data_IF_268568960093
#
_entry.id   IF_268568960093
#
_cell.length_a   1.000
_cell.length_b   1.000
_cell.length_c   1.000
_cell.angle_alpha   90.00
_cell.angle_beta   90.00
_cell.angle_gamma   90.00
#
_symmetry.space_group_name_H-M   'P 1'
#
loop_
_entity.id
_entity.type
_entity.pdbx_description
1 polymer ?
#
# COMPACT_ATOMS: atom_id res chain seq x y z
N UNK A 1 12.21 -33.11 -45.65
CA UNK A 1 13.17 -33.89 -45.68
C UNK A 1 14.60 -32.91 -45.88
N UNK A 2 15.51 -33.49 -45.08
CA UNK A 2 16.12 -33.94 -44.57
C UNK A 2 17.84 -33.95 -45.69
N UNK A 3 18.88 -33.36 -45.64
CA UNK A 3 19.94 -33.42 -44.58
C UNK A 3 20.96 -32.36 -44.41
N UNK A 4 21.53 -32.14 -43.20
CA UNK A 4 22.75 -32.49 -42.69
C UNK A 4 24.13 -31.32 -43.06
N UNK A 5 24.54 -30.61 -42.41
CA UNK A 5 26.05 -29.91 -41.93
C UNK A 5 26.48 -31.16 -41.70
N UNK A 6 28.42 -30.38 -42.89
CA UNK A 6 29.54 -30.40 -41.55
C UNK A 6 30.65 -29.16 -41.22
N UNK A 7 30.62 -27.98 -40.76
CA UNK A 7 31.50 -28.20 -39.57
C UNK A 7 33.05 -27.91 -40.18
N UNK A 8 33.30 -26.54 -39.40
CA UNK A 8 34.91 -26.29 -39.63
C UNK A 8 35.12 -25.35 -38.69
N UNK A 9 36.42 -25.73 -37.98
CA UNK A 9 37.25 -24.70 -36.56
C UNK A 9 38.45 -24.44 -36.98
N UNK A 10 38.89 -23.47 -36.98
CA UNK A 10 40.48 -23.21 -36.96
C UNK A 10 40.72 -22.07 -36.17
N UNK A 11 40.79 -22.27 -34.51
CA UNK A 11 42.43 -21.22 -34.47
C UNK A 11 42.15 -20.00 -34.00
N UNK A 12 42.06 -19.93 -32.93
CA UNK A 12 43.97 -19.36 -31.92
C UNK A 12 43.79 -17.65 -32.33
N UNK A 13 43.81 -17.15 -31.30
CA UNK A 13 45.12 -16.48 -30.47
C UNK A 13 44.45 -15.18 -29.37
N UNK A 14 44.84 -14.98 -28.45
CA UNK A 14 45.39 -14.61 -27.41
C UNK A 14 46.93 -14.17 -27.73
N UNK A 15 47.27 -12.77 -27.51
CA UNK A 15 47.26 -11.87 -25.97
C UNK A 15 46.75 -10.36 -26.26
N UNK A 16 47.36 -9.86 -24.95
CA UNK A 16 47.53 -9.77 -23.53
C UNK A 16 47.13 -8.75 -22.98
N UNK A 17 47.41 -8.48 -21.49
CA UNK A 17 46.99 -7.81 -20.65
C UNK A 17 47.57 -6.71 -20.17
N UNK A 18 46.83 -5.88 -19.75
CA UNK A 18 47.73 -4.47 -18.73
C UNK A 18 47.30 -2.82 -19.14
N UNK A 19 47.01 -2.19 -18.31
CA UNK A 19 47.02 -1.22 -17.84
C UNK A 19 46.10 -0.55 -17.08
N UNK A 20 46.33 -0.24 -15.68
CA UNK A 20 45.79 0.44 -14.52
C UNK A 20 45.29 1.92 -14.55
N UNK A 21 44.14 2.41 -14.43
CA UNK A 21 44.24 3.68 -13.72
C UNK A 21 42.68 3.72 -12.64
N UNK A 22 42.84 4.05 -11.88
CA UNK A 22 42.38 4.75 -10.30
C UNK A 22 41.62 5.96 -10.59
N UNK A 23 40.15 5.58 -9.91
CA UNK A 23 39.58 6.85 -9.25
C UNK A 23 39.03 7.61 -9.94
N UNK A 24 37.29 8.06 -10.11
CA UNK A 24 36.65 8.98 -9.37
C UNK A 24 35.36 8.41 -8.64
N UNK A 25 35.10 9.07 -7.83
CA UNK A 25 33.96 8.48 -6.75
C UNK A 25 32.15 9.09 -7.29
N UNK A 26 31.34 8.71 -7.02
CA UNK A 26 30.31 9.55 -6.29
C UNK A 26 28.89 9.12 -7.34
N UNK A 27 28.09 8.38 -6.99
CA UNK A 27 26.65 8.40 -8.37
C UNK A 27 26.16 6.78 -7.93
N UNK A 28 25.88 6.75 -6.34
CA UNK A 28 25.04 6.03 -6.05
C UNK A 28 23.53 5.82 -6.39
N UNK A 29 23.35 5.36 -7.31
CA UNK A 29 21.84 4.86 -8.11
C UNK A 29 21.49 3.35 -7.60
N UNK A 30 20.73 3.72 -6.40
CA UNK A 30 19.89 2.43 -5.50
C UNK A 30 18.93 1.63 -6.70
N UNK A 31 19.57 0.93 -7.51
CA UNK A 31 18.75 -0.20 -8.01
C UNK A 31 18.28 -1.16 -7.60
N UNK A 32 17.71 -1.14 -6.57
CA UNK A 32 16.41 -2.05 -6.12
C UNK A 32 15.96 -2.81 -6.84
N UNK A 33 16.67 -3.62 -7.11
CA UNK A 33 16.09 -4.99 -8.14
C UNK A 33 15.24 -5.76 -6.99
N UNK A 34 13.57 -6.23 -7.51
CA UNK A 34 12.73 -6.96 -7.14
C UNK A 34 13.82 -8.13 -6.94
N UNK A 35 14.40 -8.68 -6.01
CA UNK A 35 15.22 -10.21 -5.58
C UNK A 35 14.10 -10.46 -4.63
N UNK A 36 13.04 -11.32 -5.50
CA UNK A 36 12.72 -12.40 -4.24
C UNK A 36 13.28 -12.96 -3.60
N UNK A 37 13.46 -12.46 -2.04
CA UNK A 37 14.46 -12.81 -1.08
C UNK A 37 13.56 -14.33 -1.43
N UNK A 38 14.04 -15.78 -0.84
CA UNK A 38 13.88 -16.48 -0.89
C UNK A 38 13.17 -16.89 0.29
N UNK A 39 11.72 -17.07 0.74
CA UNK A 39 11.18 -17.08 2.00
C UNK A 39 11.81 -18.12 2.93
N UNK A 40 12.88 -18.06 3.39
CA UNK A 40 13.24 -19.09 4.91
C UNK A 40 12.24 -19.99 5.31
N UNK A 41 12.11 -20.66 5.31
CA UNK A 41 11.03 -21.46 6.01
C UNK A 41 11.64 -21.25 7.64
N UNK A 42 10.90 -20.74 7.77
CA UNK A 42 11.05 -19.90 9.26
C UNK A 42 10.43 -21.75 10.02
N UNK A 43 10.98 -22.61 10.46
CA UNK A 43 10.59 -23.55 10.75
C UNK A 43 9.31 -23.67 12.38
N UNK A 44 7.89 -23.86 11.32
CA UNK A 44 6.60 -24.09 12.32
C UNK A 44 7.14 -25.01 13.96
N UNK A 45 7.25 -23.84 14.52
CA UNK A 45 7.26 -24.50 16.13
C UNK A 45 6.29 -25.84 15.70
N UNK A 46 7.06 -27.03 16.05
CA UNK A 46 6.41 -28.41 16.44
C UNK A 46 4.98 -28.28 17.09
N UNK A 47 4.06 -28.24 16.28
CA UNK A 47 2.47 -28.40 17.10
C UNK A 47 2.62 -29.66 18.21
N UNK A 48 2.96 -29.67 19.33
CA UNK A 48 2.41 -30.96 20.59
C UNK A 48 1.19 -30.43 20.55
N UNK A 49 0.51 -32.28 20.05
CA UNK A 49 -0.94 -32.85 19.66
C UNK A 49 -1.78 -32.99 21.08
N UNK A 50 -0.42 -33.39 22.02
CA UNK A 50 -1.35 -33.51 23.18
C UNK A 50 -2.36 -32.72 23.95
N UNK A 51 -3.77 -32.68 23.30
CA UNK A 51 -5.09 -32.35 23.83
C UNK A 51 -5.15 -33.07 25.08
N UNK A 52 -4.96 -32.52 26.49
CA UNK A 52 -5.89 -33.06 27.77
C UNK A 52 -6.82 -32.36 28.09
N UNK A 53 -8.38 -33.30 28.22
CA UNK A 53 -9.28 -32.27 28.05
C UNK A 53 -9.34 -31.63 29.56
N UNK A 54 -8.54 -32.48 30.39
CA UNK A 54 -9.19 -31.43 32.07
C UNK A 54 -7.95 -29.65 31.96
N UNK A 55 -7.17 -29.78 30.87
CA UNK A 55 -6.84 -28.43 30.47
C UNK A 55 -7.81 -27.12 29.81
N UNK A 56 -8.93 -27.70 29.03
CA UNK A 56 -9.53 -26.85 28.96
C UNK A 56 -11.01 -26.32 29.84
N UNK A 57 -11.17 -27.09 30.80
CA UNK A 57 -11.95 -27.26 32.14
C UNK A 57 -11.32 -26.12 32.90
N UNK A 58 -9.86 -26.03 33.01
CA UNK A 58 -9.20 -25.06 34.13
C UNK A 58 -8.78 -23.99 33.39
N UNK A 59 -9.09 -23.36 32.28
CA UNK A 59 -9.09 -22.38 31.36
C UNK A 59 -10.39 -21.79 31.84
N UNK A 60 -11.29 -22.75 31.58
CA UNK A 60 -12.62 -22.04 31.15
C UNK A 60 -13.09 -21.64 32.66
N UNK A 61 -12.34 -22.22 34.06
CA UNK A 61 -12.56 -21.99 35.64
C UNK A 61 -12.45 -20.58 35.78
N UNK A 62 -11.40 -20.26 35.21
CA UNK A 62 -10.14 -19.21 35.08
C UNK A 62 -11.14 -17.97 34.45
N UNK A 63 -11.55 -18.25 33.45
CA UNK A 63 -12.44 -16.95 32.36
C UNK A 63 -13.65 -17.19 33.05
N UNK A 64 -14.67 -17.54 33.95
CA UNK A 64 -15.56 -17.97 34.95
C UNK A 64 -15.43 -16.93 35.97
N UNK A 65 -14.60 -16.89 36.99
CA UNK A 65 -13.63 -16.52 37.89
C UNK A 65 -13.79 -14.65 37.30
N UNK A 66 -13.35 -14.20 36.29
CA UNK A 66 -13.38 -13.27 35.76
C UNK A 66 -14.67 -12.49 35.07
N UNK A 67 -15.25 -13.24 34.60
CA UNK A 67 -16.81 -12.79 33.73
C UNK A 67 -17.75 -12.79 34.83
N UNK A 68 -17.81 -13.34 36.37
CA UNK A 68 -18.55 -12.71 37.13
C UNK A 68 -18.44 -11.22 37.66
N UNK A 69 -17.25 -10.49 37.70
CA UNK A 69 -16.99 -9.13 37.57
C UNK A 69 -16.83 -8.21 36.65
N UNK A 70 -17.49 -8.61 34.95
CA UNK A 70 -17.71 -7.97 34.53
C UNK A 70 -18.78 -6.73 34.02
N UNK A 71 -18.19 -5.33 33.84
CA UNK A 71 -19.01 -4.33 33.48
C UNK A 71 -19.70 -5.00 32.27
N UNK A 72 -20.98 -4.55 32.51
CA UNK A 72 -21.90 -4.29 31.13
C UNK A 72 -21.42 -2.86 30.58
N UNK A 73 -21.04 -3.59 29.33
CA UNK A 73 -20.58 -2.23 28.10
C UNK A 73 -19.67 -2.81 27.36
N UNK A 74 -19.33 -1.94 25.90
CA UNK A 74 -18.30 -1.94 25.28
C UNK A 74 -16.92 -1.75 25.78
N UNK A 75 -15.93 -2.76 25.05
CA UNK A 75 -14.33 -2.34 25.67
C UNK A 75 -13.54 -3.45 25.12
N UNK A 76 -11.96 -3.69 25.23
CA UNK A 76 -11.44 -4.60 24.65
C UNK A 76 -11.21 -5.65 25.95
N UNK A 77 -10.60 -6.78 25.37
CA UNK A 77 -10.04 -7.90 27.03
C UNK A 77 -8.97 -9.03 25.83
N UNK A 78 -7.98 -8.62 26.94
CA UNK A 78 -7.16 -9.60 26.94
C UNK A 78 -7.00 -11.07 27.02
N UNK A 79 -6.85 -11.83 26.57
CA UNK A 79 -6.49 -13.22 27.41
C UNK A 79 -5.06 -13.57 27.27
N UNK A 80 -4.29 -14.09 28.55
CA UNK A 80 -2.76 -14.30 29.05
C UNK A 80 -2.49 -15.56 28.93
N UNK A 81 -1.72 -16.49 28.69
CA UNK A 81 -1.30 -17.45 29.82
C UNK A 81 0.03 -17.53 30.85
N UNK A 82 -0.04 -18.68 31.09
CA UNK A 82 0.84 -18.69 32.06
C UNK A 82 2.22 -18.20 32.62
N UNK A 83 2.65 -17.80 31.88
CA UNK A 83 3.67 -16.73 31.54
C UNK A 83 3.54 -15.43 31.31
N UNK A 84 2.41 -14.96 31.47
CA UNK A 84 2.00 -13.65 31.27
C UNK A 84 2.20 -13.01 29.87
N UNK A 85 2.24 -14.07 28.75
CA UNK A 85 2.53 -13.69 27.44
C UNK A 85 1.16 -13.35 26.96
N UNK A 86 0.62 -12.52 25.90
CA UNK A 86 -0.46 -11.95 25.76
C UNK A 86 -1.08 -13.24 24.22
N UNK A 87 -2.51 -14.01 24.42
CA UNK A 87 -2.38 -14.61 23.89
C UNK A 87 -3.71 -14.35 22.74
N UNK A 88 -4.27 -13.75 23.31
CA UNK A 88 -5.59 -12.83 22.33
C UNK A 88 -5.76 -11.56 22.85
N UNK A 89 -6.17 -10.77 21.79
CA UNK A 89 -7.41 -9.65 22.32
C UNK A 89 -8.35 -9.54 21.65
N UNK A 90 -9.35 -9.06 22.10
CA UNK A 90 -10.72 -8.89 20.94
C UNK A 90 -11.57 -7.94 21.52
N UNK A 91 -12.53 -7.35 20.57
CA UNK A 91 -13.57 -6.16 21.00
C UNK A 91 -14.83 -7.08 21.58
N UNK A 92 -15.64 -5.89 22.08
CA UNK A 92 -17.15 -6.61 22.36
C UNK A 92 -17.85 -5.09 22.57
N UNK A 93 -19.22 -5.09 21.97
CA UNK A 93 -20.37 -4.46 22.07
C UNK A 93 -20.59 -4.74 23.87
N UNK A 94 -20.53 -5.93 24.18
CA UNK A 94 -20.53 -5.97 25.43
C UNK A 94 -19.81 -7.31 26.16
N UNK A 95 -18.60 -6.35 26.95
CA UNK A 95 -17.75 -7.62 27.52
C UNK A 95 -18.25 -8.99 28.53
N UNK A 96 -19.09 -8.76 28.97
CA UNK A 96 -19.82 -9.30 29.10
C UNK A 96 -20.81 -11.04 28.90
N UNK A 97 -21.48 -10.30 27.82
CA UNK A 97 -22.09 -11.25 27.03
C UNK A 97 -21.05 -12.22 26.45
N UNK A 98 -19.36 -11.67 25.52
CA UNK A 98 -18.79 -12.04 24.74
C UNK A 98 -18.12 -13.04 25.47
N UNK A 99 -17.43 -12.55 27.03
CA UNK A 99 -16.34 -13.88 27.94
C UNK A 99 -17.51 -14.56 28.10
N UNK A 100 -18.44 -14.47 28.35
CA UNK A 100 -19.71 -15.40 28.69
C UNK A 100 -19.91 -16.54 28.11
N UNK A 101 -19.51 -15.90 26.44
CA UNK A 101 -19.58 -17.45 25.28
C UNK A 101 -18.62 -18.01 25.31
N UNK A 102 -17.46 -17.73 26.00
CA UNK A 102 -16.06 -18.90 26.31
C UNK A 102 -16.25 -19.85 28.19
N UNK A 103 -16.67 -18.47 28.96
CA UNK A 103 -16.85 -19.11 30.51
C UNK A 103 -18.41 -20.56 30.19
N UNK A 104 -18.62 -20.50 29.02
CA UNK A 104 -20.17 -21.82 29.12
C UNK A 104 -19.41 -22.95 28.53
N UNK A 105 -17.98 -22.93 27.88
CA UNK A 105 -17.48 -24.04 27.71
C UNK A 105 -18.05 -24.76 26.21
N UNK A 106 -18.70 -23.57 25.39
CA UNK A 106 -19.41 -24.16 24.24
C UNK A 106 -18.06 -23.48 23.04
N UNK A 107 -16.92 -24.45 22.73
CA UNK A 107 -15.88 -24.27 21.87
C UNK A 107 -15.85 -24.03 20.88
N UNK A 108 -16.16 -23.25 20.20
CA UNK A 108 -17.11 -22.84 18.45
C UNK A 108 -15.88 -23.92 17.79
N UNK A 109 -14.31 -24.11 17.97
CA UNK A 109 -13.08 -24.27 17.00
C UNK A 109 -12.63 -25.01 17.84
N UNK A 110 -11.40 -26.13 17.53
CA UNK A 110 -10.50 -26.21 18.40
C UNK A 110 -9.19 -25.58 18.31
N UNK A 111 -8.80 -24.09 17.79
CA UNK A 111 -8.39 -22.77 17.96
C UNK A 111 -9.26 -22.30 19.53
N UNK A 112 -10.30 -22.14 19.88
CA UNK A 112 -10.90 -21.54 20.59
C UNK A 112 -10.99 -22.32 21.92
N UNK A 113 -10.40 -23.67 21.70
CA UNK A 113 -10.16 -24.81 22.99
C UNK A 113 -8.88 -24.71 23.52
N UNK A 114 -8.18 -24.38 22.78
CA UNK A 114 -6.90 -24.36 22.73
C UNK A 114 -6.13 -22.86 23.27
N UNK A 115 -7.18 -21.61 22.65
CA UNK A 115 -6.74 -20.84 23.45
C UNK A 115 -7.20 -20.63 24.73
N UNK A 116 -8.51 -20.99 24.93
CA UNK A 116 -9.28 -20.83 26.64
C UNK A 116 -8.02 -22.31 27.21
N UNK A 117 -7.88 -23.12 27.23
CA UNK A 117 -6.79 -24.08 27.88
C UNK A 117 -5.86 -23.24 28.09
N UNK A 118 -5.16 -22.42 27.48
CA UNK A 118 -4.09 -21.63 27.74
C UNK A 118 -3.78 -20.46 28.60
N UNK A 119 -5.33 -20.07 28.71
CA UNK A 119 -5.49 -18.66 29.07
C UNK A 119 -5.37 -18.96 31.12
N UNK A 120 -4.26 -18.40 31.21
CA UNK A 120 -4.59 -17.90 32.61
C UNK A 120 -5.01 -17.04 33.43
N UNK A 121 -4.71 -15.46 32.98
CA UNK A 121 -5.42 -14.17 33.08
C UNK A 121 -5.97 -13.66 32.23
N UNK A 122 -6.78 -12.74 32.35
CA UNK A 122 -7.85 -11.97 31.88
C UNK A 122 -7.41 -10.34 32.02
N UNK A 123 -7.48 -9.30 31.01
CA UNK A 123 -7.43 -8.10 31.61
C UNK A 123 -8.95 -7.34 30.80
N UNK A 124 -9.37 -6.21 30.87
CA UNK A 124 -10.39 -5.62 30.54
C UNK A 124 -10.27 -4.12 30.47
N UNK A 125 -10.87 -3.62 29.41
CA UNK A 125 -10.57 -2.19 29.34
C UNK A 125 -12.12 -2.16 29.08
N UNK A 126 -12.72 -0.91 29.44
CA UNK A 126 -13.95 -0.39 29.13
C UNK A 126 -13.88 0.59 28.13
N UNK A 127 -14.56 1.22 27.34
CA UNK A 127 -14.63 2.22 26.15
C UNK A 127 -16.15 2.96 26.28
N UNK A 128 -16.05 3.91 26.12
CA UNK A 128 -17.28 4.53 25.37
C UNK A 128 -18.16 4.21 24.20
N UNK A 129 -17.67 4.36 23.80
CA UNK A 129 -18.03 3.57 22.38
C UNK A 129 -17.57 2.13 21.99
N UNK A 130 -18.48 1.89 20.88
CA UNK A 130 -17.79 0.36 19.89
C UNK A 130 -17.27 0.91 19.56
N UNK A 131 -16.65 2.18 18.52
CA UNK A 131 -15.47 2.70 17.85
C UNK A 131 -14.19 2.84 18.47
N UNK A 132 -14.39 3.56 19.57
CA UNK A 132 -13.26 3.07 20.58
C UNK A 132 -12.73 1.63 20.62
N UNK A 133 -13.42 0.76 21.24
CA UNK A 133 -12.86 -0.38 21.23
C UNK A 133 -12.62 -1.18 20.15
N UNK A 134 -13.01 -0.90 19.02
CA UNK A 134 -12.46 -1.21 17.60
C UNK A 134 -11.22 -0.58 17.38
N UNK A 135 -11.07 0.64 17.57
CA UNK A 135 -9.59 1.10 17.45
C UNK A 135 -8.59 0.73 18.64
N UNK A 136 -9.07 0.84 19.66
CA UNK A 136 -8.45 -0.10 20.81
C UNK A 136 -7.91 -1.02 20.52
N UNK A 137 -8.67 -2.08 20.20
CA UNK A 137 -8.31 -4.16 19.70
C UNK A 137 -7.21 -3.80 18.63
N UNK A 138 -7.71 -2.93 17.79
CA UNK A 138 -6.37 -3.07 16.45
C UNK A 138 -5.32 -2.38 16.82
N UNK A 139 -5.20 -1.57 17.46
CA UNK A 139 -3.84 -1.17 18.55
C UNK A 139 -2.90 -2.02 18.81
N UNK A 140 -3.77 -2.39 19.96
CA UNK A 140 -3.46 -4.05 20.77
C UNK A 140 -2.86 -5.05 20.05
N UNK A 141 -3.52 -5.54 19.28
CA UNK A 141 -3.47 -6.72 18.12
C UNK A 141 -1.77 -6.23 17.29
N UNK A 142 -1.63 -4.62 16.63
CA UNK A 142 -0.04 -4.30 16.35
C UNK A 142 0.43 -4.48 17.52
N UNK A 143 0.85 -3.74 18.10
CA UNK A 143 1.69 -3.82 19.28
C UNK A 143 1.83 -5.42 19.89
N UNK A 144 0.93 -5.74 20.42
CA UNK A 144 1.12 -7.14 20.89
C UNK A 144 1.44 -8.47 20.48
N UNK A 145 0.89 -8.40 19.11
CA UNK A 145 1.35 -9.58 17.88
C UNK A 145 0.72 -10.79 18.49
N UNK A 146 -0.66 -11.09 18.80
CA UNK A 146 -0.63 -12.22 19.96
C UNK A 146 -1.00 -13.59 18.99
N UNK A 147 -0.58 -14.45 19.45
CA UNK A 147 -0.66 -15.96 18.52
C UNK A 147 -2.05 -16.42 18.10
N UNK A 148 -3.26 -16.26 18.54
CA UNK A 148 -4.45 -16.52 18.31
C UNK A 148 -4.96 -15.23 17.47
N UNK A 149 -4.43 -13.87 16.88
CA UNK A 149 -5.12 -13.26 16.56
C UNK A 149 -4.74 -13.57 14.88
N UNK A 150 -5.66 -13.12 14.00
CA UNK A 150 -5.48 -12.39 13.07
C UNK A 150 -4.21 -11.07 12.60
N UNK A 151 -3.04 -11.29 11.95
CA UNK A 151 -1.93 -10.46 12.01
C UNK A 151 -1.81 -10.11 10.31
N UNK A 152 -2.06 -8.97 10.09
CA UNK A 152 -1.38 -8.46 8.55
C UNK A 152 0.04 -8.36 8.60
N UNK A 153 0.72 -9.15 7.60
CA UNK A 153 2.11 -9.41 7.73
C UNK A 153 2.71 -8.37 7.10
N UNK A 154 2.14 -7.49 6.17
CA UNK A 154 2.66 -6.30 5.31
C UNK A 154 2.30 -4.75 6.05
N UNK A 155 3.11 -4.41 6.71
CA UNK A 155 2.84 -2.80 7.33
C UNK A 155 3.28 -2.00 6.62
N UNK A 156 4.08 -1.99 5.70
CA UNK A 156 4.69 -1.14 4.52
C UNK A 156 3.52 0.20 4.40
N UNK A 157 3.72 1.52 4.80
CA UNK A 157 3.39 2.40 4.51
C UNK A 157 3.26 2.93 3.22
N UNK A 158 2.11 2.89 2.65
CA UNK A 158 1.38 2.97 1.42
C UNK A 158 2.16 4.34 0.68
N UNK A 159 2.32 4.16 -0.36
CA UNK A 159 3.31 4.79 -1.41
C UNK A 159 2.13 6.06 -2.18
N UNK A 160 2.28 7.60 -1.73
CA UNK A 160 1.80 8.39 -2.50
C UNK A 160 2.39 9.48 -3.36
N UNK A 161 1.88 10.27 -4.29
CA UNK A 161 2.27 11.70 -4.75
C UNK A 161 2.22 12.39 -3.95
N UNK A 162 3.47 13.52 -4.19
CA UNK A 162 2.98 14.38 -3.07
C UNK A 162 3.46 15.84 -4.42
N UNK A 163 2.91 17.07 -4.00
CA UNK A 163 2.65 18.05 -4.76
C UNK A 163 3.47 18.49 -4.15
N UNK A 164 4.78 18.90 -4.16
CA UNK A 164 5.43 19.87 -3.13
C UNK A 164 5.37 21.40 -2.88
N UNK A 165 4.78 21.92 -2.10
CA UNK A 165 4.22 23.94 -1.70
C UNK A 165 5.39 24.48 -0.80
N UNK A 166 6.70 23.62 -0.57
CA UNK A 166 8.15 24.35 0.24
C UNK A 166 8.79 25.00 -0.43
N UNK A 167 8.81 25.16 -1.48
CA UNK A 167 9.17 26.11 -2.80
C UNK A 167 8.82 27.14 -3.82
N UNK A 168 9.42 27.68 -4.53
CA UNK A 168 8.97 28.67 -5.35
C UNK A 168 8.22 27.75 -6.72
N UNK A 169 9.15 26.75 -6.77
CA UNK A 169 8.83 25.73 -7.88
C UNK A 169 8.13 24.38 -7.85
N UNK A 170 7.13 24.27 -7.44
CA UNK A 170 6.24 23.19 -6.82
C UNK A 170 7.10 21.66 -7.71
N UNK A 171 7.38 20.78 -6.79
CA UNK A 171 8.03 19.04 -7.49
C UNK A 171 6.44 17.97 -7.64
N UNK A 172 6.52 16.92 -8.59
CA UNK A 172 5.91 15.69 -7.69
C UNK A 172 6.80 14.99 -8.09
N UNK A 173 6.86 14.27 -6.41
CA UNK A 173 7.52 13.25 -6.36
C UNK A 173 7.06 11.88 -5.38
N UNK A 174 7.34 10.83 -5.35
CA UNK A 174 6.78 9.74 -4.84
C UNK A 174 7.08 10.35 -3.25
N UNK A 175 6.07 9.90 -1.98
CA UNK A 175 6.17 9.66 -0.78
C UNK A 175 5.88 8.71 0.35
N UNK A 176 6.59 8.52 1.05
CA UNK A 176 5.92 7.19 1.75
C UNK A 176 6.01 7.68 3.50
N UNK A 177 5.39 7.24 4.45
CA UNK A 177 5.30 7.45 5.91
C UNK A 177 4.73 8.91 6.08
N UNK A 178 5.05 9.91 7.40
CA UNK A 178 4.57 10.83 8.17
C UNK A 178 4.49 11.44 7.07
N UNK A 179 3.73 12.37 7.23
CA UNK A 179 3.23 13.87 6.23
C UNK A 179 4.00 14.91 6.79
N UNK A 180 5.26 15.61 6.80
CA UNK A 180 5.96 15.78 7.27
C UNK A 180 6.59 17.32 6.89
N UNK A 181 6.45 17.47 5.28
CA UNK A 181 6.75 17.88 4.14
C UNK A 181 5.47 18.35 4.07
N UNK A 182 5.70 20.33 3.43
CA UNK A 182 4.51 21.20 3.06
C UNK A 182 4.41 20.64 1.69
N UNK A 183 2.65 20.61 1.69
CA UNK A 183 2.23 20.45 -0.09
C UNK A 183 0.94 19.31 -0.10
N UNK A 184 0.59 19.29 -1.08
CA UNK A 184 -0.47 18.22 -1.98
C UNK A 184 0.05 16.44 -1.53
N UNK A 185 -1.04 15.62 -1.02
CA UNK A 185 -0.71 14.15 -1.30
C UNK A 185 -1.62 13.68 -1.58
N UNK A 186 -1.33 12.75 -2.69
CA UNK A 186 -2.40 12.21 -3.50
C UNK A 186 -1.92 10.16 -3.36
N UNK A 187 -2.99 9.67 -2.56
CA UNK A 187 -3.17 8.28 -2.77
C UNK A 187 -3.78 7.85 -1.54
N UNK A 188 -3.88 6.43 -1.33
CA UNK A 188 -2.78 5.47 -1.54
C UNK A 188 -2.61 4.73 -2.60
N UNK A 189 -1.46 4.59 -2.80
CA UNK A 189 -1.21 4.20 -4.49
C UNK A 189 -0.84 2.40 -3.99
N UNK A 190 -1.35 1.47 -4.79
CA UNK A 190 -0.96 0.16 -4.34
C UNK A 190 0.67 -0.44 -4.60
N UNK A 191 1.38 0.42 -5.28
CA UNK A 191 2.60 -0.02 -5.28
C UNK A 191 3.72 1.31 -5.81
N UNK A 192 4.77 1.48 -5.74
CA UNK A 192 5.61 1.96 -5.71
C UNK A 192 5.98 2.44 -7.25
N UNK A 193 5.74 1.44 -8.03
CA UNK A 193 5.76 1.08 -9.46
C UNK A 193 4.46 2.33 -10.04
N UNK A 194 3.51 1.76 -9.55
CA UNK A 194 2.26 2.68 -9.74
C UNK A 194 2.52 4.27 -9.64
N UNK A 195 3.06 4.68 -8.35
CA UNK A 195 3.53 5.94 -8.13
C UNK A 195 4.25 6.26 -9.27
N UNK A 196 5.51 5.78 -9.24
CA UNK A 196 6.61 6.28 -10.10
C UNK A 196 5.93 6.26 -11.54
N UNK A 197 5.54 5.46 -12.44
CA UNK A 197 4.31 5.44 -13.61
C UNK A 197 3.81 7.36 -13.58
N UNK A 198 2.80 7.23 -12.55
CA UNK A 198 1.85 8.14 -12.60
C UNK A 198 2.73 9.31 -11.97
N UNK A 199 3.88 9.70 -11.86
CA UNK A 199 4.67 10.81 -11.45
C UNK A 199 5.19 11.26 -13.00
N UNK A 200 5.73 10.26 -13.49
CA UNK A 200 6.41 10.41 -14.94
C UNK A 200 5.91 11.07 -15.72
N UNK A 201 4.53 10.35 -16.13
CA UNK A 201 3.33 10.70 -16.73
C UNK A 201 3.15 12.21 -16.62
N UNK A 202 2.96 12.72 -15.61
CA UNK A 202 2.41 13.65 -14.74
C UNK A 202 4.13 14.66 -15.11
N UNK A 203 5.13 14.33 -14.30
CA UNK A 203 6.03 15.21 -15.01
C UNK A 203 6.48 15.92 -16.12
N UNK A 204 6.03 14.52 -17.39
CA UNK A 204 6.03 14.76 -18.92
C UNK A 204 5.22 15.78 -19.37
N UNK A 205 3.38 15.44 -19.05
CA UNK A 205 2.53 15.92 -19.58
C UNK A 205 2.39 17.61 -18.84
N UNK A 206 3.11 17.91 -17.93
CA UNK A 206 2.91 19.37 -17.48
C UNK A 206 4.77 20.18 -17.20
N UNK A 207 5.55 19.57 -17.72
CA UNK A 207 6.72 19.84 -17.86
C UNK A 207 7.26 20.29 -16.28
N UNK A 208 7.05 19.76 -15.72
CA UNK A 208 7.42 19.64 -14.16
C UNK A 208 8.99 19.47 -13.85
N UNK A 209 9.38 19.79 -13.12
CA UNK A 209 10.92 19.81 -12.58
C UNK A 209 11.15 18.81 -12.17
N UNK A 210 12.21 17.55 -12.16
CA UNK A 210 12.49 16.42 -11.44
C UNK A 210 13.99 17.11 -10.46
N UNK A 211 14.91 18.47 -10.82
CA UNK A 211 15.63 18.59 -10.20
C UNK A 211 15.69 18.45 -8.67
N UNK A 212 16.38 17.76 -7.54
CA UNK A 212 16.39 18.34 -6.21
C UNK A 212 16.66 19.64 -6.38
N UNK A 213 16.31 20.15 -4.52
CA UNK A 213 16.32 22.08 -4.59
C UNK A 213 17.79 22.43 -4.74
N UNK A 214 18.77 21.42 -4.00
CA UNK A 214 19.98 21.56 -4.40
C UNK A 214 20.60 22.17 -5.81
N UNK A 215 20.25 21.07 -6.63
CA UNK A 215 20.54 21.49 -8.01
C UNK A 215 19.59 22.39 -8.48
N UNK A 216 18.16 22.53 -8.03
CA UNK A 216 17.71 23.92 -8.71
C UNK A 216 18.20 25.16 -7.78
N UNK A 217 18.35 25.48 -6.73
CA UNK A 217 19.20 26.57 -6.51
C UNK A 217 20.30 27.10 -7.03
N UNK A 218 21.41 25.77 -7.06
CA UNK A 218 22.24 26.24 -7.93
C UNK A 218 22.74 25.85 -9.42
N UNK A 219 21.46 26.25 -10.32
CA UNK A 219 22.02 25.95 -11.37
C UNK A 219 21.74 27.44 -12.31
N UNK A 220 23.17 27.58 -12.85
CA UNK A 220 22.99 29.05 -13.83
C UNK A 220 22.68 28.94 -15.39
N UNK A 221 22.57 27.87 -15.86
CA UNK A 221 21.84 27.67 -17.27
C UNK A 221 21.33 26.14 -17.16
N UNK A 222 20.11 26.18 -18.61
CA UNK A 222 19.04 24.99 -19.13
C UNK A 222 19.46 24.28 -18.44
N UNK A 223 19.11 22.80 -18.09
CA UNK A 223 19.70 21.10 -18.50
C UNK A 223 19.14 21.01 -19.53
N UNK A 224 19.88 19.57 -19.67
CA UNK A 224 19.00 18.34 -20.88
C UNK A 224 17.58 18.79 -20.37
N UNK A 225 16.83 18.15 -19.55
CA UNK A 225 15.40 18.18 -19.58
C UNK A 225 14.80 19.36 -20.02
N UNK A 226 15.56 20.47 -20.10
CA UNK A 226 14.67 21.69 -20.59
C UNK A 226 15.24 21.56 -21.97
N UNK A 227 16.07 21.56 -22.73
CA UNK A 227 16.50 21.49 -23.85
C UNK A 227 15.62 20.17 -24.71
N UNK A 228 15.33 19.21 -24.26
CA UNK A 228 14.55 17.72 -25.20
C UNK A 228 13.35 18.71 -24.52
N UNK A 229 12.77 19.39 -24.36
CA UNK A 229 11.38 19.87 -23.40
C UNK A 229 10.18 18.36 -22.52
N UNK A 230 10.80 18.19 -21.85
CA UNK A 230 10.83 17.77 -20.37
C UNK A 230 10.60 18.52 -18.87
N UNK A 231 11.07 19.30 -19.09
CA UNK A 231 11.38 20.54 -18.21
C UNK A 231 10.88 21.69 -18.57
N UNK A 232 9.71 22.46 -17.99
CA UNK A 232 10.15 23.99 -18.14
C UNK A 232 10.79 25.29 -18.10
N UNK A 233 11.78 24.66 -17.43
CA UNK A 233 13.19 25.85 -16.85
C UNK A 233 12.69 26.69 -15.66
N UNK A 234 12.24 26.36 -14.65
CA UNK A 234 12.07 27.10 -13.37
C UNK A 234 13.65 27.68 -12.85
N UNK A 235 14.15 26.65 -12.77
CA UNK A 235 15.28 27.41 -12.02
C UNK A 235 16.35 28.10 -12.52
N UNK A 236 16.26 28.72 -14.07
CA UNK A 236 17.03 29.19 -14.78
C UNK A 236 16.20 30.49 -15.52
N UNK A 237 15.10 30.51 -14.91
CA UNK A 237 13.92 32.03 -15.61
C UNK A 237 13.35 31.68 -16.97
N UNK A 238 13.76 30.16 -16.99
CA UNK A 238 13.33 30.16 -18.63
C UNK A 238 11.67 30.17 -19.12
N UNK A 239 11.17 30.26 -17.92
CA UNK A 239 9.65 30.17 -17.55
C UNK A 239 9.20 30.88 -16.45
N UNK A 240 8.13 32.12 -16.41
CA UNK A 240 7.65 32.79 -14.91
C UNK A 240 7.67 31.75 -14.19
N UNK A 241 7.76 32.22 -12.67
CA UNK A 241 7.42 31.00 -11.55
C UNK A 241 5.50 31.13 -11.86
N UNK A 242 4.90 31.83 -11.56
CA UNK A 242 3.47 32.17 -12.12
C UNK A 242 3.15 31.14 -12.84
N UNK A 243 3.40 30.76 -14.51
CA UNK A 243 3.42 30.09 -15.36
C UNK A 243 3.64 28.76 -14.97
N UNK A 244 4.52 28.65 -14.58
CA UNK A 244 4.81 27.20 -13.77
C UNK A 244 4.27 26.72 -12.46
N UNK A 245 3.73 27.47 -11.59
CA UNK A 245 2.87 27.39 -10.98
C UNK A 245 1.08 26.99 -11.29
N UNK A 246 1.00 27.37 -12.71
CA UNK A 246 -0.34 27.28 -13.38
C UNK A 246 -0.29 25.60 -13.86
N UNK A 247 1.41 25.32 -14.66
CA UNK A 247 1.29 23.81 -14.61
C UNK A 247 1.17 22.83 -13.80
N UNK A 248 1.65 23.25 -12.59
CA UNK A 248 1.64 22.44 -11.51
C UNK A 248 0.20 22.20 -10.90
N UNK A 249 -0.58 23.71 -11.38
CA UNK A 249 -2.06 23.64 -10.35
C UNK A 249 -3.08 22.88 -11.52
N UNK A 250 -2.04 22.62 -12.76
CA UNK A 250 -2.99 21.76 -13.73
C UNK A 250 -2.77 20.43 -12.96
N UNK A 251 -1.59 19.53 -12.78
CA UNK A 251 -1.68 18.13 -12.77
C UNK A 251 -1.79 18.08 -10.84
N UNK A 252 -2.35 18.87 -10.07
CA UNK A 252 -3.20 18.99 -9.24
C UNK A 252 -4.41 18.48 -9.44
N UNK A 253 -5.17 19.12 -10.16
CA UNK A 253 -6.33 19.31 -10.99
C UNK A 253 -6.52 17.79 -11.31
N UNK A 254 -5.36 17.48 -12.37
CA UNK A 254 -5.51 16.08 -12.92
C UNK A 254 -5.89 14.88 -11.65
N UNK A 255 -5.18 14.73 -10.92
CA UNK A 255 -4.94 13.93 -9.91
C UNK A 255 -6.26 13.94 -8.46
N UNK A 256 -6.62 15.40 -8.26
CA UNK A 256 -8.21 15.50 -8.25
C UNK A 256 -9.27 14.76 -9.16
N UNK A 257 -8.77 14.44 -10.10
CA UNK A 257 -9.99 13.96 -10.86
C UNK A 257 -10.15 14.60 -11.86
N UNK A 258 -9.74 15.95 -11.91
CA UNK A 258 -10.66 16.71 -13.19
C UNK A 258 -9.76 16.64 -14.09
N UNK A 259 -9.64 15.46 -14.68
CA UNK A 259 -8.90 14.72 -16.30
C UNK A 259 -9.56 15.25 -17.51
N UNK A 260 -10.34 14.82 -17.25
CA UNK A 260 -11.12 14.89 -18.67
C UNK A 260 -10.94 16.54 -19.17
N UNK A 261 -11.24 17.45 -18.01
CA UNK A 261 -11.17 18.93 -19.01
C UNK A 261 -9.61 19.41 -19.08
N UNK A 262 -8.67 18.55 -18.25
CA UNK A 262 -7.09 19.41 -18.60
C UNK A 262 -7.06 18.73 -20.06
N UNK A 263 -7.41 17.72 -20.38
CA UNK A 263 -7.66 16.64 -21.92
C UNK A 263 -7.87 17.19 -22.73
N UNK A 264 -9.03 17.79 -22.88
CA UNK A 264 -10.05 18.63 -24.31
C UNK A 264 -9.22 20.04 -23.54
N UNK A 265 -9.03 20.53 -23.15
CA UNK A 265 -8.36 21.99 -22.79
C UNK A 265 -6.94 22.05 -23.38
N UNK A 266 -6.24 20.64 -23.61
CA UNK A 266 -4.80 19.92 -24.28
C UNK A 266 -5.39 19.91 -25.69
N UNK A 267 -6.40 19.02 -25.96
CA UNK A 267 -7.01 19.04 -27.33
C UNK A 267 -7.16 20.13 -28.44
N UNK A 268 -8.07 20.79 -27.21
CA UNK A 268 -8.16 22.42 -27.83
C UNK A 268 -6.80 23.47 -28.19
N UNK A 269 -5.86 23.15 -27.54
CA UNK A 269 -4.70 23.69 -27.56
C UNK A 269 -3.76 23.00 -29.05
N UNK A 270 -3.99 21.90 -29.03
CA UNK A 270 -3.44 21.20 -29.89
C UNK A 270 -3.94 21.54 -31.58
N UNK A 271 -5.05 22.01 -31.09
CA UNK A 271 -6.03 21.28 -32.56
C UNK A 271 -5.79 23.03 -33.17
N UNK A 272 -6.01 24.66 -32.02
CA UNK A 272 -5.56 25.42 -32.53
C UNK A 272 -4.06 25.93 -33.44
N UNK A 273 -3.06 24.72 -32.30
CA UNK A 273 -1.75 25.16 -33.03
C UNK A 273 -1.42 24.50 -34.44
N UNK A 274 -1.84 23.20 -34.99
CA UNK A 274 -2.33 22.50 -36.13
C UNK A 274 -2.99 23.57 -36.94
N UNK A 275 -4.24 24.41 -36.67
CA UNK A 275 -4.74 25.17 -37.75
C UNK A 275 -4.03 26.27 -37.85
N UNK A 276 -2.91 26.81 -36.61
CA UNK A 276 -1.90 28.01 -37.39
C UNK A 276 -1.05 26.80 -38.30
N UNK A 277 -0.50 25.95 -38.55
CA UNK A 277 0.66 25.35 -38.89
C UNK A 277 1.65 25.23 -38.06
N UNK A 278 1.79 25.07 -36.54
CA UNK A 278 2.99 25.22 -35.71
C UNK A 278 2.60 23.64 -35.63
N UNK A 279 3.03 22.69 -36.03
CA UNK A 279 3.06 21.12 -36.08
C UNK A 279 4.11 20.29 -34.75
N UNK A 280 5.13 21.49 -34.88
CA UNK A 280 5.85 21.47 -33.49
C UNK A 280 5.29 21.73 -31.97
N UNK A 281 4.78 22.16 -31.90
CA UNK A 281 3.92 22.58 -31.19
C UNK A 281 2.66 21.52 -30.89
N UNK A 282 1.72 21.08 -32.02
CA UNK A 282 0.73 20.16 -31.79
C UNK A 282 1.44 18.78 -31.60
N UNK A 283 2.32 18.74 -31.84
CA UNK A 283 2.75 17.23 -31.96
C UNK A 283 3.26 17.35 -30.37
N UNK A 284 3.60 18.28 -29.54
CA UNK A 284 4.22 18.66 -28.46
C UNK A 284 3.15 18.16 -27.11
N UNK A 285 1.93 18.66 -27.73
CA UNK A 285 0.54 18.49 -26.70
C UNK A 285 0.05 17.05 -27.26
N UNK A 286 0.23 16.07 -28.56
CA UNK A 286 -0.23 15.18 -28.71
C UNK A 286 0.54 14.24 -27.58
N UNK A 287 1.74 14.29 -27.72
CA UNK A 287 2.74 13.60 -26.55
C UNK A 287 2.28 13.71 -25.26
N UNK A 288 1.89 15.03 -24.45
CA UNK A 288 1.49 15.17 -23.68
C UNK A 288 0.41 14.38 -23.09
N UNK A 289 -1.08 14.79 -23.94
CA UNK A 289 -2.08 13.33 -23.75
C UNK A 289 -1.82 12.30 -23.70
N UNK A 290 -0.94 11.70 -24.71
CA UNK A 290 -0.61 10.37 -24.72
C UNK A 290 -0.20 10.33 -23.24
N UNK A 291 0.82 10.70 -22.70
CA UNK A 291 1.60 10.16 -21.71
C UNK A 291 0.26 10.44 -20.47
N UNK A 292 -0.44 11.12 -20.47
CA UNK A 292 -1.48 11.17 -19.44
C UNK A 292 -2.22 10.41 -19.60
N UNK A 293 -2.64 9.78 -21.20
CA UNK A 293 -3.54 8.35 -21.30
C UNK A 293 -2.82 7.29 -20.86
N UNK A 294 -1.35 7.23 -20.36
CA UNK A 294 -1.08 5.86 -20.65
C UNK A 294 -1.16 5.59 -18.78
N UNK A 295 -1.61 6.63 -18.02
CA UNK A 295 -2.17 6.62 -16.99
C UNK A 295 -3.60 6.25 -16.60
N UNK A 296 -4.31 6.30 -17.75
CA UNK A 296 -5.76 5.64 -17.32
C UNK A 296 -5.89 4.35 -18.24
N UNK A 297 -5.05 4.15 -19.25
CA UNK A 297 -5.09 3.30 -20.18
C UNK A 297 -4.85 1.78 -19.65
N UNK A 298 -4.11 1.68 -18.69
CA UNK A 298 -4.16 0.26 -18.50
C UNK A 298 -5.40 -0.58 -17.66
N UNK A 299 -6.27 -0.42 -17.60
CA UNK A 299 -7.40 -1.07 -17.45
C UNK A 299 -8.93 -1.21 -18.02
N UNK A 300 -9.04 -1.88 -18.66
CA UNK A 300 -10.29 -2.42 -19.45
C UNK A 300 -11.66 -2.32 -18.37
N UNK A 301 -11.56 -1.96 -17.27
CA UNK A 301 -12.77 -2.47 -16.12
C UNK A 301 -12.94 -1.20 -15.93
N UNK A 302 -14.09 -0.69 -17.11
CA UNK A 302 -15.03 0.41 -17.05
C UNK A 302 -15.70 1.52 -15.94
N UNK A 303 -15.02 1.48 -14.71
CA UNK A 303 -15.03 2.35 -13.67
C UNK A 303 -16.66 3.33 -13.74
N UNK A 304 -17.00 3.56 -14.86
CA UNK A 304 -18.14 4.79 -14.57
C UNK A 304 -19.12 4.49 -13.59
N UNK A 305 -19.04 3.68 -12.46
CA UNK A 305 -19.95 4.00 -11.35
C UNK A 305 -19.32 4.15 -10.20
N UNK A 306 -18.21 3.97 -10.38
CA UNK A 306 -17.41 4.02 -9.09
C UNK A 306 -16.24 5.45 -9.04
N UNK A 307 -16.50 6.55 -8.13
CA UNK A 307 -15.75 7.32 -8.14
C UNK A 307 -14.72 7.23 -7.20
N UNK A 308 -14.64 6.92 -5.85
CA UNK A 308 -13.96 6.62 -4.86
C UNK A 308 -14.55 5.39 -4.25
N UNK A 309 -13.61 3.82 -4.62
CA UNK A 309 -13.79 2.88 -3.60
C UNK A 309 -12.22 2.15 -3.17
N UNK A 310 -12.06 1.65 -2.27
CA UNK A 310 -11.08 0.59 -1.56
C UNK A 310 -12.53 -0.76 -1.74
N UNK A 311 -11.34 -2.15 -2.45
CA UNK A 311 -12.01 -3.03 -3.15
C UNK A 311 -11.66 -4.29 -2.60
N UNK A 312 -12.46 -5.37 -1.40
CA UNK A 312 -11.21 -6.20 -1.04
C UNK A 312 -11.77 -7.38 -1.44
N UNK A 313 -11.41 -8.18 -1.89
CA UNK A 313 -11.47 -9.65 -2.23
C UNK A 313 -10.69 -10.68 -1.49
N UNK A 314 -11.33 -11.30 -0.73
CA UNK A 314 -10.46 -12.43 0.07
C UNK A 314 -11.07 -14.04 -0.98
N UNK A 315 -10.45 -14.69 -1.19
CA UNK A 315 -10.13 -16.05 -1.29
C UNK A 315 -9.31 -17.02 -0.65
N UNK A 316 -9.64 -18.31 -0.14
CA UNK A 316 -9.09 -18.99 0.57
C UNK A 316 -9.03 -20.69 -0.04
N UNK A 317 -7.23 -20.86 0.18
CA UNK A 317 -7.19 -21.96 -0.43
C UNK A 317 -6.34 -22.75 0.42
N UNK A 318 -6.75 -23.97 1.05
CA UNK A 318 -5.82 -24.95 1.90
C UNK A 318 -5.29 -24.53 2.86
N UNK A 319 -6.20 -24.03 3.45
CA UNK A 319 -5.90 -23.02 4.96
C UNK A 319 -5.17 -22.05 4.98
N UNK A 320 -4.50 -21.10 3.70
CA UNK A 320 -3.97 -20.09 3.67
C UNK A 320 -4.79 -18.82 3.04
N UNK A 321 -5.04 -17.24 3.29
CA UNK A 321 -5.83 -17.03 2.87
C UNK A 321 -5.39 -15.49 1.87
N UNK A 322 -5.86 -15.00 1.05
CA UNK A 322 -5.08 -14.03 0.02
C UNK A 322 -6.37 -13.78 0.07
N UNK A 323 -6.03 -11.87 0.37
CA UNK A 323 -6.66 -10.97 0.25
C UNK A 323 -6.06 -9.28 -0.73
N UNK A 324 -7.24 -9.89 -2.20
CA UNK A 324 -6.35 -8.99 -2.87
C UNK A 324 -7.22 -7.32 -2.77
N UNK A 325 -6.76 -6.64 -2.54
CA UNK A 325 -6.93 -4.64 -2.21
C UNK A 325 -6.76 -3.84 -3.54
N UNK A 326 -7.77 -3.49 -3.98
CA UNK A 326 -7.80 -2.27 -5.28
C UNK A 326 -8.03 -1.22 -5.00
N UNK A 327 -7.48 -0.28 -5.10
CA UNK A 327 -8.22 1.56 -4.83
C UNK A 327 -8.45 2.03 -5.96
N UNK A 328 -9.42 2.52 -5.93
CA UNK A 328 -9.91 3.64 -6.73
C UNK A 328 -10.15 4.71 -6.36
N UNK A 329 -9.34 5.66 -7.26
CA UNK A 329 -9.56 7.69 -6.77
C UNK A 329 -10.13 7.29 -8.27
N UNK A 330 -11.25 9.25 -8.29
CA UNK A 330 -11.66 9.93 -8.96
C UNK A 330 -12.10 9.02 -10.59
N UNK A 331 -12.30 7.92 -10.36
CA UNK A 331 -13.04 6.96 -11.56
C UNK A 331 -11.45 6.20 -11.82
N UNK A 332 -10.48 5.90 -11.36
CA UNK A 332 -9.42 5.44 -11.75
C UNK A 332 -8.99 4.43 -11.20
N UNK A 333 -8.06 3.55 -11.09
CA UNK A 333 -7.92 2.61 -10.48
C UNK A 333 -6.31 2.40 -10.65
N UNK A 334 -5.90 2.62 -9.34
CA UNK A 334 -4.41 2.88 -8.77
C UNK A 334 -3.54 1.85 -8.54
N UNK A 335 -3.92 0.70 -8.44
CA UNK A 335 -3.58 -0.34 -9.07
C UNK A 335 -4.33 -0.91 -7.57
N UNK A 336 -3.79 -2.40 -7.62
CA UNK A 336 -3.97 -3.84 -6.64
C UNK A 336 -2.74 -4.05 -5.95
N UNK A 337 -3.43 -4.29 -4.88
CA UNK A 337 -2.17 -5.01 -4.06
C UNK A 337 -2.52 -6.49 -3.09
N UNK A 338 -1.92 -7.48 -3.54
CA UNK A 338 -2.28 -9.00 -2.45
C UNK A 338 -1.72 -8.65 -0.96
N UNK A 339 -2.53 -9.23 -0.07
CA UNK A 339 -1.61 -9.75 1.41
C UNK A 339 -2.46 -11.22 1.85
N UNK A 340 -1.30 -11.90 2.25
CA UNK A 340 -1.31 -12.73 3.05
C UNK A 340 -1.46 -12.63 4.57
N UNK A 341 -2.63 -12.17 5.16
CA UNK A 341 -2.15 -12.30 6.90
C UNK A 341 -2.37 -13.83 7.18
N UNK A 342 -1.63 -13.60 8.10
CA UNK A 342 -1.06 -14.77 9.30
C UNK A 342 -2.41 -14.73 9.80
N UNK A 343 -3.72 -16.02 9.32
CA UNK A 343 -4.28 -16.55 10.42
C UNK A 343 -4.69 -18.11 10.38
N UNK A 344 -5.33 -18.75 11.39
CA UNK A 344 -5.25 -20.05 12.23
C UNK A 344 -6.19 -20.66 10.64
N UNK A 345 -6.24 -21.59 10.21
CA UNK A 345 -6.71 -22.71 9.00
C UNK A 345 -8.40 -22.51 9.61
N UNK A 346 -8.33 -22.74 10.82
CA UNK A 346 -10.03 -22.77 11.61
C UNK A 346 -10.81 -21.82 11.09
N UNK A 347 -10.15 -20.17 11.10
CA UNK A 347 -11.14 -19.06 11.07
C UNK A 347 -11.48 -19.12 9.61
N UNK A 348 -12.52 -18.04 9.78
CA UNK A 348 -13.61 -18.03 8.63
C UNK A 348 -13.07 -16.79 7.54
N UNK A 349 -13.53 -16.98 5.88
CA UNK A 349 -13.30 -15.88 5.66
C UNK A 349 -13.25 -14.38 6.02
N UNK A 350 -14.80 -14.65 6.45
CA UNK A 350 -15.66 -13.08 7.29
C UNK A 350 -14.88 -12.62 8.47
N UNK A 351 -14.20 -13.32 9.24
CA UNK A 351 -13.28 -13.14 10.48
C UNK A 351 -11.87 -12.83 10.48
N UNK A 352 -11.67 -13.24 8.88
CA UNK A 352 -9.83 -12.83 8.34
C UNK A 352 -10.33 -11.42 7.84
N UNK A 353 -11.38 -11.28 6.90
CA UNK A 353 -11.66 -9.97 6.22
C UNK A 353 -11.73 -9.02 7.13
N UNK A 354 -12.32 -9.14 8.40
CA UNK A 354 -12.62 -8.15 8.94
C UNK A 354 -11.74 -7.71 10.03
N UNK A 355 -11.20 -8.67 10.12
CA UNK A 355 -9.70 -8.24 11.50
C UNK A 355 -9.10 -7.34 10.59
N UNK A 356 -8.54 -8.30 8.82
CA UNK A 356 -7.55 -7.27 7.96
C UNK A 356 -8.05 -5.91 7.98
N UNK A 357 -9.45 -6.02 7.19
CA UNK A 357 -10.17 -4.45 7.33
C UNK A 357 -9.68 -3.12 8.78
N UNK A 358 -9.68 -3.96 9.67
CA UNK A 358 -10.09 -2.84 10.73
C UNK A 358 -8.05 -2.52 11.52
N UNK A 359 -7.34 -3.68 10.75
CA UNK A 359 -6.21 -3.38 11.04
C UNK A 359 -5.50 -3.24 9.84
N UNK A 360 -5.83 -2.97 8.78
CA UNK A 360 -5.54 -1.95 7.43
C UNK A 360 -5.90 -0.13 7.94
N UNK A 361 -7.21 -0.11 7.72
CA UNK A 361 -7.63 1.43 8.37
C UNK A 361 -6.69 2.02 9.61
N UNK A 362 -6.26 1.46 9.98
CA UNK A 362 -5.54 2.11 11.69
C UNK A 362 -4.47 2.66 10.80
N UNK A 363 -4.06 2.54 9.40
CA UNK A 363 -2.88 2.93 9.17
C UNK A 363 -3.20 3.98 7.90
N UNK A 364 -4.74 4.35 7.85
CA UNK A 364 -4.80 4.61 6.70
C UNK A 364 -6.21 5.29 6.34
N UNK A 365 -6.69 6.68 5.99
CA UNK A 365 -8.00 7.09 5.84
C UNK A 365 -8.53 6.50 5.40
N UNK A 366 -9.91 5.69 5.57
CA UNK A 366 -10.99 4.49 4.43
C UNK A 366 -11.44 6.10 3.73
N UNK A 367 -12.06 5.34 2.18
CA UNK A 367 -12.79 5.97 1.24
C UNK A 367 -13.96 6.66 1.41
N UNK A 368 -14.51 6.88 1.01
CA UNK A 368 -16.04 6.59 0.75
C UNK A 368 -16.96 5.64 0.51
N UNK A 369 -16.19 4.60 -0.10
CA UNK A 369 -16.63 3.71 -0.37
C UNK A 369 -15.94 2.57 -0.09
N UNK A 370 -16.31 1.18 0.85
CA UNK A 370 -15.81 -0.19 0.99
C UNK A 370 -16.22 -0.84 0.27
N UNK A 371 -15.91 -2.07 -0.59
CA UNK A 371 -16.60 -2.89 -0.95
C UNK A 371 -16.06 -4.27 -0.75
N UNK A 372 -16.93 -4.76 -0.33
CA UNK A 372 -16.47 -6.47 0.46
C UNK A 372 -16.51 -7.92 -0.03
N UNK A 373 -15.79 -8.52 -0.51
CA UNK A 373 -16.56 -9.84 -1.17
C UNK A 373 -17.03 -11.00 -0.21
N UNK A 374 -16.88 -10.59 1.46
CA UNK A 374 -17.60 -11.41 1.95
C UNK A 374 -18.07 -10.74 3.21
N UNK A 375 -19.25 -11.19 4.14
CA UNK A 375 -19.52 -10.39 4.89
C UNK A 375 -18.58 -9.69 6.21
N UNK A 376 -18.44 -8.80 6.27
CA UNK A 376 -17.76 -8.16 7.85
C UNK A 376 -18.42 -7.55 9.35
N UNK A 377 -18.44 -8.27 10.14
CA UNK A 377 -19.17 -7.56 11.34
C UNK A 377 -18.77 -6.45 11.92
#
# INVERSE_FOLDING_TARGET
MSRRVPSGRTTEDLPPEGFDDEASENGAFDDERDEAVPAQADEAPEIDFDFEPGAVEAGTEVIRRFWSTLPLGPGVYRMFDAKGDVLYVGKAKNLKARVGSYARGQAHSNRIARMISQTAAMEFVTTATETEALLLEANLIKQLKPRFNVLMRDDKSFPYILVTADGPAPQIVKHRGARRRKGSYYGPFASVWAVNRTVNALQRAFLLRTCTDSYYENRTRPCLLFQIKRCSGPCTGEIALEDYAGMADSAKNFLAGKSNAVKDRMRLEMQTASDAMEFERAARFRDRISALSAIQGVQGVNTQGVEEADVFALDEQAGQFCIEVFFFRNFQNWGNRAYFPKADRSMTPDEVLGSFIGQFYDAMPAPRLVLTSHAVE
#
